data_IF_397908086746
#
_entry.id   IF_397908086746
#
_cell.length_a   1.000
_cell.length_b   1.000
_cell.length_c   1.000
_cell.angle_alpha   90.00
_cell.angle_beta   90.00
_cell.angle_gamma   90.00
#
_symmetry.space_group_name_H-M   'P 1'
#
loop_
_entity.id
_entity.type
_entity.pdbx_description
1 polymer ?
#
# COMPACT_ATOMS: atom_id res chain seq x y z
N UNK A 1 4.21 84.24 -26.34
CA UNK A 1 5.61 84.62 -26.62
C UNK A 1 5.91 83.79 -25.52
N UNK A 2 7.44 82.92 -25.46
CA UNK A 2 8.32 81.98 -25.15
C UNK A 2 8.17 82.41 -23.60
N UNK A 3 8.16 80.85 -22.47
CA UNK A 3 8.80 80.20 -21.88
C UNK A 3 9.37 80.68 -20.70
N UNK A 4 9.19 80.32 -19.17
CA UNK A 4 9.58 78.87 -18.60
C UNK A 4 10.41 78.85 -17.30
N UNK A 5 10.54 78.35 -16.55
CA UNK A 5 11.75 77.74 -15.57
C UNK A 5 11.30 77.53 -14.58
N UNK A 6 10.71 76.50 -13.83
CA UNK A 6 11.54 75.73 -12.20
C UNK A 6 12.59 76.85 -11.00
N UNK A 7 12.02 76.24 -9.95
CA UNK A 7 12.73 75.84 -8.93
C UNK A 7 11.94 76.02 -7.44
N UNK A 8 11.44 74.48 -7.55
CA UNK A 8 11.44 73.82 -6.31
C UNK A 8 12.25 74.64 -4.88
N UNK A 9 11.12 73.73 -3.60
CA UNK A 9 11.18 73.48 -2.04
C UNK A 9 10.82 72.39 -1.67
N UNK A 10 11.00 71.64 -0.90
CA UNK A 10 10.61 70.47 -0.21
C UNK A 10 10.10 71.18 1.35
N UNK A 11 9.05 70.88 2.36
CA UNK A 11 9.00 69.16 2.55
C UNK A 11 7.91 69.26 3.83
N UNK A 12 7.01 68.79 4.25
CA UNK A 12 6.43 67.94 5.81
C UNK A 12 6.10 67.10 5.39
N UNK A 13 5.52 66.31 6.20
CA UNK A 13 5.14 64.72 5.89
C UNK A 13 3.55 64.80 6.83
N UNK A 14 2.66 64.39 5.86
CA UNK A 14 1.62 63.55 6.93
C UNK A 14 1.54 62.12 6.50
N UNK A 15 1.90 60.86 7.29
CA UNK A 15 1.36 59.62 6.36
C UNK A 15 0.40 58.80 7.27
N UNK A 16 -0.30 58.46 6.43
CA UNK A 16 -1.41 57.83 6.16
C UNK A 16 -0.72 56.21 6.02
N UNK A 17 -0.67 55.81 7.23
CA UNK A 17 -0.72 54.37 7.12
C UNK A 17 -1.99 53.77 6.66
N UNK A 18 -1.90 53.50 5.03
CA UNK A 18 -2.66 52.12 4.97
C UNK A 18 -1.96 50.57 4.99
N UNK A 19 -2.77 49.55 6.14
CA UNK A 19 -2.31 49.23 6.29
C UNK A 19 -2.87 47.55 5.64
N UNK A 20 -2.34 47.55 4.17
CA UNK A 20 -2.72 46.33 3.72
C UNK A 20 -2.88 44.89 4.38
N UNK A 21 -4.56 44.63 4.54
CA UNK A 21 -4.84 43.19 5.13
C UNK A 21 -4.36 42.18 4.26
N UNK A 22 -3.32 41.45 4.17
CA UNK A 22 -3.18 40.34 3.14
C UNK A 22 -3.80 39.36 3.87
N UNK A 23 -4.99 39.37 3.00
CA UNK A 23 -6.03 38.14 2.88
C UNK A 23 -5.51 36.80 3.11
N UNK A 24 -5.20 36.28 4.23
CA UNK A 24 -4.99 35.13 4.32
C UNK A 24 -5.52 33.83 3.51
N UNK A 25 -5.52 33.77 1.95
CA UNK A 25 -6.14 32.68 1.30
C UNK A 25 -6.29 31.52 2.20
N UNK A 26 -7.65 31.32 2.10
CA UNK A 26 -7.29 29.57 2.84
C UNK A 26 -6.73 28.44 2.00
N UNK A 27 -6.22 27.72 2.75
CA UNK A 27 -4.93 26.80 2.00
C UNK A 27 -6.16 26.41 0.59
N UNK A 28 -5.94 25.86 -0.69
CA UNK A 28 -6.98 25.31 -1.08
C UNK A 28 -8.10 23.95 -0.71
N UNK A 29 -9.18 24.07 -0.16
CA UNK A 29 -9.72 23.48 0.39
C UNK A 29 -9.79 21.90 -0.68
N UNK A 30 -9.45 21.17 -0.39
CA UNK A 30 -9.28 19.70 -0.93
C UNK A 30 -11.07 19.33 -1.21
N UNK A 31 -11.42 19.26 -2.41
CA UNK A 31 -12.55 18.75 -2.71
C UNK A 31 -12.59 17.22 -1.86
N UNK A 32 -13.87 17.42 -1.08
CA UNK A 32 -13.92 16.38 -0.35
C UNK A 32 -14.25 15.14 -1.15
N UNK A 33 -13.85 13.86 -1.43
CA UNK A 33 -14.27 12.81 -1.84
C UNK A 33 -15.83 12.07 -2.60
N UNK A 34 -16.74 12.43 -3.68
CA UNK A 34 -17.86 12.25 -4.42
C UNK A 34 -17.44 10.73 -4.35
N UNK A 35 -17.42 9.82 -3.67
CA UNK A 35 -17.99 8.40 -4.19
C UNK A 35 -19.28 8.16 -5.10
N UNK A 36 -20.25 9.07 -4.85
CA UNK A 36 -21.66 8.96 -5.66
C UNK A 36 -21.32 9.62 -7.45
N UNK A 37 -20.07 10.45 -7.51
CA UNK A 37 -19.61 10.95 -8.81
C UNK A 37 -18.29 10.49 -9.45
N UNK A 38 -18.05 9.07 -8.87
CA UNK A 38 -16.06 8.42 -9.01
C UNK A 38 -16.04 7.84 -10.21
N UNK A 39 -17.55 6.85 -10.86
CA UNK A 39 -17.50 6.82 -11.91
C UNK A 39 -17.09 7.16 -13.05
N UNK A 40 -17.98 8.69 -13.68
CA UNK A 40 -17.82 9.42 -14.36
C UNK A 40 -16.95 10.31 -14.67
N UNK A 41 -15.78 10.82 -13.31
CA UNK A 41 -14.85 11.38 -12.62
C UNK A 41 -13.81 10.31 -13.58
N UNK A 42 -13.82 9.02 -13.19
CA UNK A 42 -12.61 7.86 -13.68
C UNK A 42 -12.87 7.91 -15.44
N UNK A 43 -14.03 7.74 -15.72
CA UNK A 43 -14.38 7.90 -17.98
C UNK A 43 -13.63 9.07 -17.81
N UNK A 44 -14.40 10.52 -17.20
CA UNK A 44 -13.51 11.51 -18.05
C UNK A 44 -11.89 11.21 -18.09
N UNK A 45 -11.70 11.22 -16.78
CA UNK A 45 -10.00 11.54 -17.41
C UNK A 45 -9.32 10.35 -17.87
N UNK A 46 -9.93 9.18 -17.88
CA UNK A 46 -9.70 8.01 -19.01
C UNK A 46 -8.59 7.11 -18.14
N UNK A 47 -8.68 7.11 -16.69
CA UNK A 47 -7.72 6.68 -15.87
C UNK A 47 -8.22 5.95 -14.57
N UNK A 48 -7.91 4.69 -14.11
CA UNK A 48 -8.39 4.34 -13.18
C UNK A 48 -7.01 4.29 -11.97
N UNK A 49 -7.25 4.39 -10.79
CA UNK A 49 -6.10 4.23 -9.51
C UNK A 49 -6.38 3.35 -8.75
N UNK A 50 -5.40 2.63 -8.46
CA UNK A 50 -5.12 1.28 -8.05
C UNK A 50 -4.76 1.80 -6.89
N UNK A 51 -4.54 1.39 -5.74
CA UNK A 51 -4.11 1.01 -4.46
C UNK A 51 -3.61 -0.11 -4.34
N UNK A 52 -2.59 -0.53 -4.03
CA UNK A 52 -1.95 -1.96 -3.68
C UNK A 52 -0.82 -1.75 -2.45
N UNK A 53 -0.27 -3.38 -2.20
CA UNK A 53 0.71 -3.12 -1.41
C UNK A 53 1.96 -4.27 -1.52
N UNK A 54 2.92 -4.33 -2.67
CA UNK A 54 3.55 -5.33 -3.53
C UNK A 54 4.78 -5.61 -2.87
N UNK A 55 4.20 -6.47 -1.58
CA UNK A 55 5.13 -7.76 -0.92
C UNK A 55 4.57 -8.80 -0.61
N UNK A 56 3.51 -9.12 -1.17
CA UNK A 56 2.45 -10.27 -1.26
C UNK A 56 2.37 -11.48 -2.68
N UNK A 57 3.29 -12.12 -2.88
CA UNK A 57 3.58 -12.72 -3.90
C UNK A 57 2.40 -14.23 -3.81
N UNK A 58 1.59 -14.85 -4.49
CA UNK A 58 1.28 -14.59 -6.12
C UNK A 58 0.31 -13.54 -6.49
N UNK A 59 -0.18 -12.70 -5.62
CA UNK A 59 -1.63 -11.86 -5.50
C UNK A 59 -0.45 -10.23 -6.17
N UNK A 60 0.21 -9.70 -5.16
CA UNK A 60 0.57 -8.29 -5.39
C UNK A 60 2.34 -8.21 -5.10
N UNK A 61 2.96 -8.69 -5.99
CA UNK A 61 4.97 -8.75 -5.53
C UNK A 61 5.71 -7.47 -6.68
N UNK A 62 7.22 -7.45 -6.08
CA UNK A 62 7.52 -6.72 -7.76
C UNK A 62 8.27 -8.14 -8.14
N UNK A 63 8.12 -8.03 -9.13
CA UNK A 63 9.20 -9.04 -10.15
C UNK A 63 10.69 -9.19 -10.50
N UNK A 64 11.46 -9.94 -10.86
CA UNK A 64 12.94 -9.89 -10.59
C UNK A 64 13.70 -8.59 -11.34
N UNK A 65 12.81 -8.18 -12.19
CA UNK A 65 13.32 -6.87 -13.39
C UNK A 65 12.26 -5.30 -12.48
N UNK A 66 11.64 -5.78 -11.28
CA UNK A 66 11.18 -5.03 -10.14
C UNK A 66 10.39 -4.00 -10.71
N UNK A 67 9.05 -4.90 -11.81
CA UNK A 67 8.16 -4.12 -11.91
C UNK A 67 6.89 -4.92 -11.32
N UNK A 68 5.99 -4.01 -11.02
CA UNK A 68 4.22 -4.91 -10.37
C UNK A 68 3.69 -6.09 -11.44
N UNK A 69 4.26 -7.26 -10.54
CA UNK A 69 3.37 -8.07 -11.35
C UNK A 69 2.93 -9.09 -10.16
N UNK A 70 2.06 -9.73 -10.75
CA UNK A 70 0.87 -10.78 -9.63
C UNK A 70 -0.89 -10.70 -10.26
N UNK A 71 -1.86 -11.66 -9.61
CA UNK A 71 -2.39 -11.98 -10.27
C UNK A 71 -3.52 -10.77 -9.90
N UNK A 72 -3.13 -10.02 -8.68
CA UNK A 72 -3.81 -8.79 -8.59
C UNK A 72 -3.86 -7.89 -9.50
N UNK A 73 -2.61 -7.60 -10.21
CA UNK A 73 -2.38 -6.41 -10.78
C UNK A 73 -2.56 -7.04 -12.07
N UNK A 74 -2.55 -8.39 -12.55
CA UNK A 74 -3.10 -8.78 -14.06
C UNK A 74 -4.45 -8.56 -14.07
N UNK A 75 -4.77 -8.75 -12.72
CA UNK A 75 -6.77 -8.53 -12.80
C UNK A 75 -7.41 -7.50 -12.58
N UNK A 76 -6.39 -6.69 -12.14
CA UNK A 76 -6.91 -4.67 -12.39
C UNK A 76 -6.35 -4.64 -13.75
N UNK A 77 -5.46 -4.50 -14.57
CA UNK A 77 -5.19 -4.43 -15.99
C UNK A 77 -5.94 -5.26 -16.39
N UNK A 78 -7.02 -6.13 -16.46
CA UNK A 78 -7.88 -6.43 -17.32
C UNK A 78 -9.42 -6.60 -16.99
N UNK A 79 -9.46 -5.76 -15.99
CA UNK A 79 -10.52 -5.16 -15.59
C UNK A 79 -10.57 -3.63 -16.08
N UNK A 80 -9.25 -3.39 -16.15
CA UNK A 80 -9.04 -1.68 -16.85
C UNK A 80 -9.54 -1.78 -18.39
N UNK A 81 -9.09 -2.87 -18.93
CA UNK A 81 -9.90 -3.02 -20.36
C UNK A 81 -10.87 -3.54 -20.55
N UNK A 82 -11.60 -4.11 -20.00
CA UNK A 82 -13.15 -3.98 -19.74
C UNK A 82 -13.60 -2.75 -19.65
N UNK A 83 -13.31 -1.77 -18.77
CA UNK A 83 -13.85 -0.68 -18.73
C UNK A 83 -13.41 0.30 -19.53
N UNK A 84 -12.03 0.09 -20.16
CA UNK A 84 -12.01 1.07 -21.20
C UNK A 84 -11.14 2.37 -21.21
N UNK A 85 -10.42 1.70 -19.69
CA UNK A 85 -9.72 2.75 -18.77
C UNK A 85 -8.03 2.40 -18.33
N UNK A 86 -7.47 3.21 -18.69
CA UNK A 86 -6.03 3.02 -18.02
C UNK A 86 -5.86 2.55 -16.58
N UNK A 87 -5.18 1.75 -16.32
CA UNK A 87 -4.85 1.47 -14.78
C UNK A 87 -3.28 1.80 -14.31
N UNK A 88 -3.61 2.89 -13.14
CA UNK A 88 -2.37 3.27 -12.68
C UNK A 88 -2.24 2.53 -10.97
N UNK A 89 -1.07 2.51 -10.62
CA UNK A 89 -1.07 1.73 -9.65
C UNK A 89 -0.24 2.58 -8.27
N UNK A 90 -0.61 2.75 -7.28
CA UNK A 90 0.01 3.47 -6.14
C UNK A 90 0.06 2.45 -4.71
N UNK A 91 1.96 2.25 -4.57
CA UNK A 91 2.00 1.63 -4.17
C UNK A 91 2.23 1.77 -2.07
N UNK A 92 1.27 1.02 -1.32
CA UNK A 92 1.05 1.66 -0.11
C UNK A 92 1.59 0.21 0.84
N UNK A 93 1.85 0.37 2.24
CA UNK A 93 1.91 -0.32 3.27
C UNK A 93 0.34 -0.71 3.81
N UNK A 94 0.11 -2.41 3.70
CA UNK A 94 -1.02 -2.75 3.73
C UNK A 94 -2.18 -2.16 4.55
N UNK A 95 -1.46 -2.26 5.83
CA UNK A 95 -2.37 -1.27 7.32
C UNK A 95 -2.83 -0.11 6.99
N UNK A 96 -2.26 0.83 6.08
CA UNK A 96 -2.85 2.23 5.29
C UNK A 96 -3.61 2.19 4.05
N UNK A 97 -3.93 0.79 3.56
CA UNK A 97 -4.64 0.84 2.06
C UNK A 97 -5.77 1.26 2.15
N UNK A 98 -6.67 0.66 2.98
CA UNK A 98 -8.01 1.29 2.96
C UNK A 98 -8.12 2.35 3.06
N UNK A 99 -7.35 3.23 4.20
CA UNK A 99 -7.41 4.85 4.63
C UNK A 99 -7.33 5.58 3.42
N UNK A 100 -6.57 4.92 2.12
CA UNK A 100 -6.44 5.59 1.07
C UNK A 100 -7.50 5.55 0.28
N UNK A 101 -8.41 4.77 0.34
CA UNK A 101 -9.66 4.46 -0.16
C UNK A 101 -10.42 5.63 0.11
N UNK A 102 -10.74 5.30 1.15
CA UNK A 102 -11.62 6.56 2.15
C UNK A 102 -11.03 7.81 2.01
N UNK A 103 -9.67 8.69 1.93
CA UNK A 103 -8.99 9.70 1.21
C UNK A 103 -9.70 10.11 0.00
N UNK A 104 -10.14 9.25 -0.84
CA UNK A 104 -10.05 9.30 -2.45
C UNK A 104 -8.75 9.46 -3.19
N UNK A 105 -7.70 8.74 -2.45
CA UNK A 105 -6.41 9.11 -3.02
C UNK A 105 -6.28 7.84 -4.13
N UNK A 106 -6.65 6.91 -4.05
CA UNK A 106 -6.75 5.62 -4.69
C UNK A 106 -8.43 5.66 -4.92
N UNK A 107 -8.91 5.41 -6.02
CA UNK A 107 -10.34 4.87 -6.51
C UNK A 107 -10.55 3.76 -6.07
N UNK A 108 -9.57 2.64 -6.37
CA UNK A 108 -10.26 1.35 -5.48
C UNK A 108 -8.59 1.09 -4.75
N UNK A 109 -9.30 -0.44 -4.00
CA UNK A 109 -7.65 -1.44 -3.39
C UNK A 109 -7.88 -2.70 -3.71
N UNK A 110 -6.73 -3.25 -4.44
CA UNK A 110 -6.45 -4.52 -5.05
C UNK A 110 -5.39 -4.96 -4.10
N UNK A 111 -5.39 -5.94 -3.04
CA UNK A 111 -4.12 -6.59 -2.72
C UNK A 111 -4.40 -7.56 -1.93
N UNK A 112 -4.75 -8.43 -2.20
CA UNK A 112 -5.62 -9.81 -1.45
C UNK A 112 -6.41 -9.33 -0.12
N UNK A 113 -7.24 -8.43 -0.17
CA UNK A 113 -8.04 -7.74 0.72
C UNK A 113 -9.29 -8.39 1.13
N UNK A 114 -8.90 -9.03 2.44
CA UNK A 114 -10.42 -10.09 3.04
C UNK A 114 -11.62 -8.97 3.07
N UNK A 115 -12.77 -9.74 2.82
CA UNK A 115 -14.16 -8.92 3.62
C UNK A 115 -14.31 -9.44 4.67
N UNK A 116 -14.24 -8.57 5.63
CA UNK A 116 -14.67 -8.11 6.83
C UNK A 116 -15.73 -7.08 7.48
N UNK A 117 -16.97 -7.72 8.47
CA UNK A 117 -18.09 -6.89 8.88
C UNK A 117 -16.97 -5.43 9.30
N UNK A 118 -16.38 -5.41 9.64
CA UNK A 118 -15.55 -3.81 10.19
C UNK A 118 -15.16 -3.35 8.95
N UNK A 119 -14.47 -3.60 8.11
CA UNK A 119 -14.01 -3.50 6.80
C UNK A 119 -15.21 -2.83 6.13
N UNK A 120 -16.31 -3.57 5.83
CA UNK A 120 -17.54 -3.23 5.47
C UNK A 120 -18.28 -2.21 5.67
N UNK A 121 -17.68 -1.55 7.13
CA UNK A 121 -18.45 -0.53 7.45
C UNK A 121 -17.49 1.17 7.11
N UNK A 122 -16.21 0.35 6.95
CA UNK A 122 -15.50 1.78 6.47
C UNK A 122 -15.63 2.05 4.49
N UNK A 123 -16.21 0.76 4.06
CA UNK A 123 -15.44 0.54 2.47
C UNK A 123 -16.70 -0.52 1.84
N UNK A 124 -17.20 0.07 0.47
CA UNK A 124 -18.03 -1.17 0.09
C UNK A 124 -16.48 -2.03 -1.08
N UNK A 125 -17.10 -3.35 -0.72
CA UNK A 125 -16.38 -4.43 -1.98
C UNK A 125 -17.07 -5.08 -2.67
N UNK A 126 -16.55 -5.18 -3.85
CA UNK A 126 -17.00 -6.07 -5.09
C UNK A 126 -17.75 -7.42 -4.99
N UNK A 127 -18.09 -8.46 -5.90
CA UNK A 127 -18.37 -9.65 -5.21
C UNK A 127 -16.85 -10.61 -5.35
N UNK A 128 -16.63 -11.16 -4.67
CA UNK A 128 -15.63 -11.78 -4.01
C UNK A 128 -14.93 -12.46 -5.68
N UNK A 129 -13.43 -12.40 -6.07
CA UNK A 129 -12.51 -12.83 -6.84
C UNK A 129 -11.91 -14.29 -6.48
N UNK A 130 -11.92 -14.13 -4.92
CA UNK A 130 -11.15 -15.48 -4.45
C UNK A 130 -11.49 -15.91 -3.38
N UNK A 131 -11.71 -17.35 -3.08
CA UNK A 131 -11.89 -17.68 -1.78
C UNK A 131 -10.68 -18.72 -1.04
N UNK A 132 -10.37 -18.24 0.01
CA UNK A 132 -9.08 -19.38 0.12
C UNK A 132 -9.15 -19.88 1.74
N UNK A 133 -7.89 -19.93 2.31
CA UNK A 133 -7.80 -20.03 4.10
C UNK A 133 -6.45 -19.72 4.08
N UNK A 134 -6.54 -19.81 5.43
CA UNK A 134 -4.98 -19.48 6.32
C UNK A 134 -4.11 -20.29 5.93
N UNK A 135 -2.63 -20.36 6.14
CA UNK A 135 -1.72 -21.24 6.69
C UNK A 135 -1.10 -20.58 8.18
N UNK A 136 -0.62 -21.61 8.83
CA UNK A 136 0.57 -21.34 10.01
C UNK A 136 1.57 -21.85 8.91
N UNK A 137 2.29 -20.97 9.26
CA UNK A 137 3.84 -21.25 8.35
C UNK A 137 4.92 -21.48 9.61
N UNK A 138 5.98 -22.56 9.89
CA UNK A 138 6.89 -22.32 10.84
C UNK A 138 8.14 -22.58 10.23
N UNK A 139 9.43 -22.29 10.75
CA UNK A 139 10.91 -22.81 10.63
C UNK A 139 11.02 -23.97 10.50
N UNK A 140 11.79 -24.76 9.77
CA UNK A 140 11.64 -26.15 9.28
C UNK A 140 12.39 -27.09 10.43
N UNK A 141 13.00 -26.71 11.61
CA UNK A 141 13.37 -27.16 12.94
C UNK A 141 11.53 -27.42 14.08
N UNK A 142 11.15 -26.39 13.88
CA UNK A 142 9.45 -26.91 14.46
C UNK A 142 9.09 -28.07 14.42
N UNK A 143 8.29 -28.74 15.18
CA UNK A 143 8.12 -30.21 15.05
C UNK A 143 6.65 -30.43 15.21
N UNK A 144 5.95 -29.46 16.12
CA UNK A 144 4.12 -29.06 16.14
C UNK A 144 3.66 -29.24 14.77
N UNK A 145 2.51 -29.86 15.26
CA UNK A 145 1.16 -29.83 14.04
C UNK A 145 0.88 -29.20 14.29
N UNK A 146 -0.22 -27.73 14.15
CA UNK A 146 -1.20 -26.68 14.68
C UNK A 146 -2.70 -27.07 13.74
N UNK A 147 -3.36 -27.37 14.49
CA UNK A 147 -4.93 -27.67 14.12
C UNK A 147 -5.76 -26.94 15.06
N UNK A 148 -5.56 -25.98 15.95
CA UNK A 148 -6.23 -25.40 17.25
C UNK A 148 -5.98 -24.06 17.42
N UNK A 149 -6.37 -23.20 17.45
CA UNK A 149 -5.89 -21.97 18.54
C UNK A 149 -4.60 -22.08 19.69
N UNK A 150 -5.45 -23.26 20.68
CA UNK A 150 -4.82 -23.83 21.55
C UNK A 150 -3.56 -24.34 21.28
N UNK A 151 -2.87 -25.12 20.42
CA UNK A 151 -1.88 -25.34 20.16
C UNK A 151 -0.99 -24.48 19.66
N UNK A 152 -1.30 -23.56 19.77
CA UNK A 152 -0.26 -22.30 19.48
C UNK A 152 -0.32 -21.90 20.89
N UNK A 153 -0.02 -22.26 22.36
CA UNK A 153 -0.07 -21.61 23.88
C UNK A 153 0.98 -21.44 24.20
N UNK A 154 1.27 -20.63 24.61
CA UNK A 154 3.38 -19.68 24.95
C UNK A 154 4.16 -19.54 23.73
N UNK A 155 3.59 -19.67 22.37
CA UNK A 155 4.56 -19.63 21.23
C UNK A 155 4.68 -18.35 20.68
N UNK A 156 5.54 -17.65 20.16
CA UNK A 156 5.34 -16.61 19.14
C UNK A 156 5.36 -16.68 18.11
N UNK A 157 3.60 -15.59 17.94
CA UNK A 157 2.92 -16.01 16.41
C UNK A 157 2.67 -14.44 15.90
N UNK A 158 3.52 -14.32 14.83
CA UNK A 158 3.76 -13.80 13.87
C UNK A 158 2.58 -12.94 12.81
N UNK A 159 2.33 -11.95 12.20
CA UNK A 159 1.27 -11.57 11.67
C UNK A 159 1.55 -10.03 10.89
N UNK A 160 1.02 -10.02 9.63
CA UNK A 160 1.04 -8.61 8.77
C UNK A 160 0.35 -7.82 9.69
N UNK A 161 0.56 -6.72 10.04
CA UNK A 161 -0.07 -5.17 10.47
C UNK A 161 -1.65 -4.96 9.87
N UNK A 162 -2.19 -4.68 10.38
CA UNK A 162 -3.96 -4.41 9.62
C UNK A 162 -4.27 -5.79 8.88
N UNK A 163 -3.88 -6.74 9.11
CA UNK A 163 -4.30 -8.03 8.32
C UNK A 163 -5.39 -8.46 9.25
N UNK A 164 -6.71 -9.54 8.75
CA UNK A 164 -7.66 -10.22 9.50
C UNK A 164 -6.37 -11.47 10.33
N UNK A 165 -5.56 -11.96 9.87
CA UNK A 165 -4.40 -13.25 10.63
C UNK A 165 -4.40 -12.17 12.00
N UNK A 166 -3.77 -10.55 12.08
CA UNK A 166 -3.72 -9.58 13.10
C UNK A 166 -5.18 -9.49 13.74
N UNK A 167 -6.29 -9.81 13.39
CA UNK A 167 -7.65 -9.52 14.38
C UNK A 167 -7.91 -10.75 14.97
N UNK A 168 -7.65 -11.93 13.91
CA UNK A 168 -7.91 -13.23 14.55
C UNK A 168 -6.83 -14.47 15.55
N UNK A 169 -5.76 -13.47 15.52
CA UNK A 169 -4.80 -13.69 16.79
C UNK A 169 -4.82 -13.04 18.13
N UNK A 170 -5.27 -11.81 17.79
CA UNK A 170 -6.08 -10.40 18.46
C UNK A 170 -6.98 -11.67 19.77
N UNK A 171 -8.03 -11.93 18.90
CA UNK A 171 -9.23 -12.59 19.61
C UNK A 171 -9.10 -13.78 20.09
N UNK A 172 -8.28 -14.63 19.12
CA UNK A 172 -8.30 -16.28 19.18
C UNK A 172 -6.69 -16.86 20.28
N UNK A 173 -5.87 -15.90 20.28
CA UNK A 173 -4.85 -16.22 20.88
C UNK A 173 -4.59 -15.43 22.40
N UNK A 174 -4.49 -14.00 21.77
CA UNK A 174 -4.44 -13.31 23.02
C UNK A 174 -5.34 -12.69 24.36
N UNK A 175 -6.73 -12.63 23.46
CA UNK A 175 -7.54 -12.45 24.61
C UNK A 175 -8.46 -13.62 25.07
N UNK A 176 -8.11 -14.72 25.00
CA UNK A 176 -7.90 -16.33 25.25
C UNK A 176 -7.05 -16.71 25.75
N UNK A 177 -6.02 -15.80 25.80
CA UNK A 177 -5.06 -15.68 27.44
C UNK A 177 -4.04 -17.32 26.39
N UNK A 178 -3.85 -17.46 25.65
CA UNK A 178 -2.88 -18.57 25.37
C UNK A 178 -1.15 -18.19 24.91
N UNK A 179 -1.28 -16.87 24.43
CA UNK A 179 -0.45 -16.28 24.68
C UNK A 179 -0.18 -14.19 25.26
N UNK A 180 0.44 -14.33 25.86
CA UNK A 180 0.34 -12.76 25.80
C UNK A 180 0.95 -11.98 25.03
N UNK A 181 0.68 -10.58 25.15
CA UNK A 181 0.43 -9.67 23.45
C UNK A 181 2.15 -9.55 23.23
N UNK A 182 2.64 -9.79 23.97
CA UNK A 182 4.09 -9.09 23.35
C UNK A 182 4.58 -10.92 22.77
N UNK A 183 4.15 -11.53 22.92
CA UNK A 183 4.12 -12.81 21.79
C UNK A 183 3.71 -12.79 20.65
N UNK A 184 2.42 -11.89 20.33
CA UNK A 184 2.14 -11.52 18.95
C UNK A 184 2.58 -10.61 18.42
N UNK A 185 3.34 -10.82 17.43
CA UNK A 185 4.28 -9.87 16.47
C UNK A 185 4.06 -9.67 15.26
N UNK A 186 3.73 -8.23 15.25
CA UNK A 186 3.26 -7.55 13.94
C UNK A 186 4.64 -6.81 12.97
N UNK A 187 4.65 -7.15 11.79
CA UNK A 187 5.35 -6.89 10.94
C UNK A 187 4.73 -5.80 10.28
N UNK A 188 6.03 -5.39 9.57
CA UNK A 188 5.13 -4.37 8.10
C UNK A 188 5.07 -4.75 6.79
N UNK A 189 6.16 -6.18 6.50
CA UNK A 189 6.39 -6.46 5.53
C UNK A 189 6.11 -8.02 6.06
N UNK A 190 5.36 -9.10 4.64
CA UNK A 190 5.11 -10.43 5.14
C UNK A 190 7.03 -11.01 5.05
N UNK A 191 8.20 -10.66 4.17
CA UNK A 191 8.88 -10.79 3.82
C UNK A 191 9.93 -11.01 5.15
N UNK A 192 9.57 -10.03 6.08
CA UNK A 192 10.35 -9.75 7.37
C UNK A 192 10.18 -10.79 8.32
N UNK A 193 8.40 -11.15 8.29
CA UNK A 193 8.10 -12.15 9.28
C UNK A 193 8.31 -13.82 8.80
N UNK A 194 8.88 -14.40 7.39
CA UNK A 194 9.00 -15.04 6.77
C UNK A 194 10.80 -15.22 6.84
N UNK A 195 11.40 -13.99 6.92
CA UNK A 195 13.11 -14.37 7.29
C UNK A 195 12.88 -14.19 8.98
N UNK A 196 12.12 -14.21 9.92
CA UNK A 196 12.38 -14.44 11.42
C UNK A 196 12.06 -15.47 11.73
N UNK A 197 10.79 -16.50 10.75
CA UNK A 197 10.57 -17.90 11.41
C UNK A 197 11.93 -18.96 10.86
N UNK A 198 13.01 -18.40 9.50
CA UNK A 198 13.80 -18.88 9.71
C UNK A 198 14.63 -18.83 10.05
N UNK A 199 15.14 -18.09 10.55
CA UNK A 199 15.83 -17.77 11.59
C UNK A 199 15.68 -18.19 12.72
N UNK A 200 14.35 -19.09 13.37
CA UNK A 200 14.10 -19.27 14.72
C UNK A 200 13.85 -18.09 15.54
N UNK A 201 13.81 -17.06 15.37
CA UNK A 201 13.31 -16.09 15.96
C UNK A 201 11.70 -15.58 16.46
N UNK A 202 10.92 -15.98 15.71
CA UNK A 202 9.67 -16.34 15.76
C UNK A 202 9.35 -18.00 15.85
N UNK A 203 8.61 -18.38 16.47
CA UNK A 203 7.61 -19.69 15.97
C UNK A 203 6.86 -20.08 15.09
N UNK A 204 5.77 -19.45 14.55
CA UNK A 204 4.93 -19.48 13.84
C UNK A 204 4.51 -18.06 13.12
N UNK A 205 3.80 -18.16 12.07
CA UNK A 205 3.48 -16.99 11.15
C UNK A 205 2.20 -17.39 10.32
N UNK A 206 1.05 -16.17 10.49
CA UNK A 206 -0.04 -16.92 9.88
C UNK A 206 -0.13 -15.74 8.55
N UNK A 207 -0.36 -16.38 7.37
CA UNK A 207 -0.81 -16.17 6.29
C UNK A 207 -2.08 -17.02 5.11
N UNK A 208 -1.84 -16.37 3.75
CA UNK A 208 -3.15 -16.95 3.35
C UNK A 208 -2.21 -18.05 2.39
N UNK A 209 -2.44 -18.68 2.31
CA UNK A 209 -2.26 -20.36 1.91
C UNK A 209 -1.45 -20.46 0.99
N UNK A 210 -2.28 -19.63 -0.39
CA UNK A 210 -1.80 -19.75 -1.63
C UNK A 210 -0.02 -18.79 -1.30
N UNK A 211 0.44 -17.90 -0.87
CA UNK A 211 1.16 -17.19 -0.75
C UNK A 211 1.90 -17.84 0.76
N UNK A 212 1.67 -18.68 1.61
CA UNK A 212 2.28 -19.45 2.19
C UNK A 212 3.21 -19.95 1.61
N UNK A 213 2.09 -21.33 0.38
CA UNK A 213 2.83 -22.56 -0.32
C UNK A 213 3.94 -21.93 -1.28
N UNK A 214 3.66 -20.95 -1.89
CA UNK A 214 4.80 -20.12 -2.92
C UNK A 214 5.88 -20.05 -1.96
N UNK A 215 5.82 -19.34 -0.59
CA UNK A 215 7.43 -19.09 -0.21
C UNK A 215 7.45 -20.06 0.66
N UNK A 216 7.00 -21.46 1.08
CA UNK A 216 7.27 -22.84 0.95
C UNK A 216 8.18 -23.54 0.25
N UNK A 217 8.33 -22.79 -1.07
CA UNK A 217 8.82 -23.25 -2.37
C UNK A 217 10.72 -22.68 -1.96
N UNK A 218 11.01 -22.02 -1.38
CA UNK A 218 11.92 -21.36 -1.01
C UNK A 218 12.46 -22.62 0.42
N UNK A 219 13.72 -22.62 0.19
CA UNK A 219 14.33 -23.43 1.74
C UNK A 219 14.19 -22.69 3.33
N UNK A 220 13.94 -23.75 4.46
CA UNK A 220 14.25 -23.34 5.54
C UNK A 220 12.46 -23.12 6.23
N UNK A 221 11.10 -23.28 5.30
CA UNK A 221 10.02 -23.19 6.11
C UNK A 221 9.53 -24.23 5.81
N UNK A 222 8.06 -24.71 6.79
CA UNK A 222 7.25 -25.68 6.40
C UNK A 222 5.75 -24.92 6.94
N UNK A 223 4.70 -26.45 6.35
CA UNK A 223 3.41 -26.09 6.44
C UNK A 223 3.09 -26.48 8.18
N UNK A 224 2.51 -26.03 9.00
CA UNK A 224 2.57 -26.71 10.34
C UNK A 224 0.72 -26.48 10.08
N UNK A 225 -0.01 -25.77 9.56
CA UNK A 225 -1.41 -25.80 10.31
C UNK A 225 -2.23 -25.12 8.89
N UNK A 226 -3.37 -24.83 8.89
CA UNK A 226 -4.18 -24.28 7.67
C UNK A 226 -5.78 -24.42 8.15
N UNK A 227 -6.60 -23.76 7.50
CA UNK A 227 -8.09 -23.58 7.67
C UNK A 227 -8.72 -22.81 9.54
N UNK A 228 -7.67 -22.44 9.85
CA UNK A 228 -7.78 -21.76 10.77
C UNK A 228 -9.03 -20.47 10.90
N UNK A 229 -8.86 -19.90 9.74
CA UNK A 229 -10.32 -18.71 8.86
C UNK A 229 -9.75 -19.16 7.91
N UNK A 230 -11.20 -18.56 7.48
CA UNK A 230 -11.43 -18.23 5.82
C UNK A 230 -10.72 -17.11 5.32
N UNK A 231 -10.26 -17.30 3.80
CA UNK A 231 -10.03 -15.87 3.18
C UNK A 231 -10.91 -15.67 2.09
N UNK A 232 -11.47 -14.53 2.07
CA UNK A 232 -12.44 -13.92 1.18
C UNK A 232 -12.48 -12.81 0.30
N UNK A 233 -11.52 -12.24 -0.64
CA UNK A 233 -10.77 -11.15 -1.59
C UNK A 233 -11.78 -10.68 -2.41
N UNK A 234 -12.28 -9.62 -2.10
CA UNK A 234 -12.71 -8.37 -3.20
C UNK A 234 -11.56 -6.97 -3.33
N UNK A 235 -12.26 -6.72 -4.47
CA UNK A 235 -11.55 -5.17 -4.37
C UNK A 235 -12.29 -4.22 -3.64
N UNK A 236 -11.77 -3.57 -2.52
CA UNK A 236 -12.18 -2.67 -1.94
C UNK A 236 -12.25 -1.08 -2.69
N UNK A 237 -14.00 -0.19 -2.60
CA UNK A 237 -13.73 0.73 -3.18
C UNK A 237 -14.70 2.07 -1.69
N UNK A 238 -14.44 3.24 -2.18
CA UNK A 238 -15.16 4.16 -1.41
C UNK A 238 -16.44 3.61 -0.94
N UNK A 239 -16.82 3.70 0.02
CA UNK A 239 -18.67 3.83 0.63
C UNK A 239 -19.29 4.51 -0.57
N UNK A 240 -20.33 4.27 -1.14
CA UNK A 240 -21.19 4.35 -1.73
C UNK A 240 -20.84 4.83 -3.30
N UNK A 241 -19.75 4.06 -3.57
CA UNK A 241 -18.90 4.54 -4.73
C UNK A 241 -19.92 3.69 -5.99
N UNK A 242 -20.08 4.88 -7.04
CA UNK A 242 -20.62 4.37 -8.15
C UNK A 242 -19.83 3.49 -9.32
N UNK A 243 -18.30 3.50 -8.80
CA UNK A 243 -17.08 2.60 -9.40
C UNK A 243 -17.80 0.77 -9.09
N UNK A 244 -18.16 1.17 -8.58
CA UNK A 244 -18.66 -0.67 -7.79
C UNK A 244 -19.51 -1.45 -8.52
N UNK A 245 -20.66 -1.00 -8.87
CA UNK A 245 -21.34 -1.70 -10.14
C UNK A 245 -21.00 -2.18 -11.69
N UNK A 246 -19.78 -0.77 -12.15
CA UNK A 246 -18.62 -1.51 -13.08
C UNK A 246 -17.92 -2.27 -12.81
N UNK A 247 -17.40 -2.31 -12.00
CA UNK A 247 -16.20 -3.32 -11.38
C UNK A 247 -16.85 -4.73 -11.27
N UNK A 248 -18.43 -5.06 -10.67
CA UNK A 248 -19.01 -6.12 -10.58
C UNK A 248 -19.20 -6.89 -11.72
N UNK A 249 -19.81 -6.02 -12.71
CA UNK A 249 -20.00 -6.20 -14.39
C UNK A 249 -19.09 -6.84 -15.12
N UNK A 250 -17.69 -5.84 -14.89
CA UNK A 250 -16.24 -6.29 -15.57
C UNK A 250 -15.37 -7.40 -15.13
N UNK A 251 -15.73 -8.11 -13.54
CA UNK A 251 -15.50 -8.80 -12.85
C UNK A 251 -16.22 -10.25 -13.56
N UNK A 252 -17.63 -10.17 -13.66
CA UNK A 252 -18.74 -11.20 -14.30
C UNK A 252 -17.84 -11.01 -15.86
N UNK A 253 -17.65 -9.93 -16.42
CA UNK A 253 -17.55 -10.12 -17.99
C UNK A 253 -15.63 -10.72 -18.28
N UNK A 254 -14.98 -10.94 -17.54
CA UNK A 254 -13.84 -11.05 -17.44
C UNK A 254 -13.92 -12.79 -16.90
N UNK A 255 -14.90 -13.51 -15.91
CA UNK A 255 -14.97 -14.64 -16.01
C UNK A 255 -15.77 -15.36 -17.16
N UNK A 256 -16.82 -14.75 -17.83
CA UNK A 256 -17.36 -15.68 -18.40
C UNK A 256 -16.59 -15.58 -20.12
N UNK A 257 -15.69 -14.67 -20.14
CA UNK A 257 -15.01 -14.94 -21.35
C UNK A 257 -13.40 -15.69 -21.61
N UNK A 258 -13.44 -16.08 -19.86
CA UNK A 258 -11.93 -17.03 -19.66
C UNK A 258 -11.05 -16.55 -19.42
N UNK A 259 -10.94 -15.08 -19.29
CA UNK A 259 -9.52 -14.53 -18.57
C UNK A 259 -9.35 -14.34 -17.40
N UNK A 260 -10.11 -14.24 -16.96
CA UNK A 260 -10.12 -14.35 -15.15
C UNK A 260 -9.69 -16.08 -14.86
N UNK A 261 -9.67 -17.10 -15.57
CA UNK A 261 -9.36 -18.53 -15.72
C UNK A 261 -7.60 -18.42 -15.89
N UNK A 262 -7.62 -17.82 -17.20
CA UNK A 262 -5.99 -17.86 -17.42
C UNK A 262 -5.24 -17.02 -16.52
N UNK A 263 -5.95 -16.14 -15.86
CA UNK A 263 -4.69 -15.23 -14.63
C UNK A 263 -4.60 -16.27 -14.07
N UNK A 264 -5.83 -16.58 -13.59
CA UNK A 264 -5.76 -17.68 -11.91
C UNK A 264 -4.61 -18.42 -12.28
N UNK A 265 -4.39 -19.64 -13.42
CA UNK A 265 -3.84 -20.20 -14.11
C UNK A 265 -2.48 -19.83 -14.10
N UNK A 266 -1.89 -19.03 -14.56
CA UNK A 266 -0.50 -18.23 -14.59
C UNK A 266 -0.17 -17.96 -13.51
N UNK A 267 -1.16 -17.07 -12.21
CA UNK A 267 -0.38 -16.73 -11.12
C UNK A 267 -0.35 -17.59 -9.89
N UNK A 268 -1.54 -18.53 -9.72
CA UNK A 268 -2.35 -19.19 -8.35
C UNK A 268 -1.90 -20.51 -8.49
N UNK A 269 -1.43 -21.59 -9.74
CA UNK A 269 -1.73 -22.57 -9.79
C UNK A 269 -2.42 -23.53 -8.85
N UNK A 270 -3.62 -23.14 -8.38
CA UNK A 270 -4.44 -24.43 -7.99
C UNK A 270 -5.60 -24.34 -9.04
N UNK A 271 -6.46 -25.59 -9.06
CA UNK A 271 -7.08 -26.18 -10.31
C UNK A 271 -8.43 -25.27 -9.52
N UNK A 272 -9.18 -25.00 -11.43
CA UNK A 272 -10.25 -24.07 -11.03
C UNK A 272 -11.71 -24.78 -10.10
N UNK A 273 -12.05 -24.16 -9.23
CA UNK A 273 -13.25 -23.95 -8.25
C UNK A 273 -14.49 -23.96 -9.46
N UNK A 274 -14.65 -25.47 -10.11
CA UNK A 274 -15.84 -25.78 -11.06
C UNK A 274 -16.79 -25.17 -10.17
N UNK A 275 -18.00 -24.36 -9.85
CA UNK A 275 -19.20 -24.43 -9.39
C UNK A 275 -19.97 -23.62 -10.27
N UNK A 276 -19.94 -24.23 -11.81
CA UNK A 276 -21.56 -23.69 -12.27
C UNK A 276 -22.32 -25.10 -12.27
N UNK A 277 -23.22 -25.01 -11.12
CA UNK A 277 -24.59 -25.66 -11.34
C UNK A 277 -25.62 -24.73 -11.20
N UNK A 278 -26.00 -24.51 -12.37
CA UNK A 278 -27.22 -23.86 -12.37
C UNK A 278 -28.33 -24.72 -12.77
N UNK A 279 -28.62 -25.14 -11.39
CA UNK A 279 -30.21 -25.72 -11.56
C UNK A 279 -30.96 -25.19 -10.61
N UNK A 280 -31.97 -24.70 -11.40
CA UNK A 280 -33.00 -24.05 -10.77
C UNK A 280 -33.38 -24.27 -9.46
N UNK A 281 -33.23 -23.14 -8.46
CA UNK A 281 -33.76 -23.38 -6.93
C UNK A 281 -33.06 -21.83 -6.55
N UNK A 282 -33.06 -20.77 -6.54
CA UNK A 282 -32.81 -19.48 -5.75
C UNK A 282 -33.01 -19.95 -4.16
N UNK A 283 -32.25 -20.54 -3.73
CA UNK A 283 -31.70 -20.27 -2.11
C UNK A 283 -31.39 -18.87 -1.70
N UNK A 284 -31.86 -18.20 -1.90
CA UNK A 284 -31.49 -16.51 -1.62
C UNK A 284 -31.03 -17.23 0.19
N UNK A 285 -30.00 -17.34 0.27
CA UNK A 285 -29.63 -16.91 1.64
C UNK A 285 -29.66 -16.02 2.17
N UNK A 286 -30.96 -15.21 2.51
CA UNK A 286 -30.66 -14.09 2.88
C UNK A 286 -29.71 -13.51 4.13
N UNK A 287 -28.90 -12.52 3.60
CA UNK A 287 -27.83 -12.09 4.66
C UNK A 287 -28.93 -11.47 5.75
N UNK A 288 -28.69 -11.93 7.26
CA UNK A 288 -29.05 -11.56 8.06
C UNK A 288 -29.64 -10.04 8.07
N UNK A 289 -31.08 -9.61 7.99
CA UNK A 289 -31.44 -8.06 8.07
C UNK A 289 -30.22 -7.23 9.41
N UNK A 290 -29.58 -6.56 9.03
CA UNK A 290 -28.97 -5.83 9.96
C UNK A 290 -30.17 -5.47 11.43
N UNK A 291 -29.80 -5.64 12.82
CA UNK A 291 -30.46 -5.42 13.63
C UNK A 291 -29.87 -4.17 13.83
N UNK A 292 -31.26 -3.20 13.48
CA UNK A 292 -31.02 -1.45 13.72
C UNK A 292 -29.91 -1.10 14.81
N UNK A 293 -28.61 -1.04 14.64
CA UNK A 293 -27.47 -0.81 15.67
C UNK A 293 -27.85 0.68 15.97
N UNK A 294 -28.08 0.48 17.38
CA UNK A 294 -28.26 2.54 18.08
C UNK A 294 -26.95 3.39 17.26
N UNK A 295 -28.12 3.84 16.72
CA UNK A 295 -27.15 5.40 16.11
C UNK A 295 -25.87 5.71 16.80
N UNK A 296 -24.80 5.22 16.78
CA UNK A 296 -23.56 5.52 17.45
C UNK A 296 -23.08 6.86 17.29
N UNK A 297 -22.85 7.93 18.43
CA UNK A 297 -22.38 9.35 17.22
C UNK A 297 -21.50 8.85 16.75
N UNK A 298 -21.37 9.65 15.51
CA UNK A 298 -20.55 9.33 14.81
C UNK A 298 -18.69 9.59 14.88
N UNK A 299 -18.26 8.45 14.91
CA UNK A 299 -17.03 8.80 15.32
C UNK A 299 -16.26 9.64 14.94
N UNK A 300 -15.45 10.26 16.57
CA UNK A 300 -14.24 11.75 15.68
C UNK A 300 -13.68 11.06 14.86
N UNK A 301 -13.38 11.99 13.55
CA UNK A 301 -12.83 11.21 12.31
C UNK A 301 -11.48 11.38 13.02
N UNK A 302 -10.75 9.73 12.52
CA UNK A 302 -10.16 9.05 12.93
C UNK A 302 -8.51 9.98 12.23
N UNK A 303 -7.46 10.47 13.35
CA UNK A 303 -6.26 11.30 12.73
C UNK A 303 -5.81 9.50 11.62
N UNK A 304 -5.54 9.53 10.00
CA UNK A 304 -5.16 9.19 9.52
C UNK A 304 -4.28 10.24 8.99
N UNK A 305 -2.68 9.25 9.04
CA UNK A 305 -1.33 9.41 8.73
C UNK A 305 -1.70 9.15 7.31
N UNK A 306 -1.31 10.15 6.28
CA UNK A 306 -1.19 9.69 4.88
C UNK A 306 -0.01 11.06 3.82
N UNK A 307 0.80 10.35 3.15
CA UNK A 307 1.77 11.10 2.66
C UNK A 307 1.66 10.51 0.77
N UNK A 308 1.93 11.65 0.31
CA UNK A 308 1.87 11.58 -1.60
C UNK A 308 3.09 12.29 -1.49
N UNK A 309 3.67 12.30 -2.69
CA UNK A 309 4.41 12.28 -4.07
C UNK A 309 3.99 13.10 -4.49
N UNK A 310 4.98 14.10 -4.75
CA UNK A 310 5.31 15.07 -5.64
C UNK A 310 5.64 15.43 -6.40
N UNK A 311 7.63 15.45 -6.61
CA UNK A 311 8.06 15.04 -7.44
C UNK A 311 9.51 14.89 -7.03
N UNK A 312 10.55 14.44 -7.86
CA UNK A 312 11.32 13.88 -7.66
C UNK A 312 12.38 15.44 -7.48
N UNK A 313 13.06 15.87 -6.17
CA UNK A 313 14.24 17.28 -6.29
C UNK A 313 15.14 16.96 -6.89
N UNK A 314 15.69 15.85 -7.68
CA UNK A 314 17.07 14.95 -8.32
C UNK A 314 16.80 13.78 -8.72
N UNK A 315 17.51 13.64 -9.14
CA UNK A 315 18.05 12.48 -10.11
C UNK A 315 16.58 11.49 -10.60
N UNK A 316 16.02 12.05 -10.89
CA UNK A 316 14.60 11.22 -11.87
C UNK A 316 15.31 10.19 -12.57
N UNK A 317 14.91 9.12 -12.58
CA UNK A 317 14.79 7.95 -13.05
C UNK A 317 14.18 7.36 -14.06
N UNK A 318 12.80 8.47 -14.31
CA UNK A 318 12.04 8.34 -15.11
C UNK A 318 11.09 7.41 -15.36
N UNK A 319 10.92 6.64 -13.75
CA UNK A 319 10.12 5.36 -13.36
C UNK A 319 11.51 4.41 -13.81
N UNK A 320 12.33 4.16 -13.72
CA UNK A 320 13.30 3.35 -14.10
C UNK A 320 13.77 2.60 -15.68
N UNK A 321 12.76 3.83 -16.45
CA UNK A 321 13.27 3.94 -17.89
C UNK A 321 14.27 4.27 -18.61
N UNK A 322 14.74 5.35 -17.49
CA UNK A 322 16.57 6.45 -17.73
C UNK A 322 17.04 5.63 -15.83
N UNK A 323 17.48 5.46 -15.58
CA UNK A 323 18.24 5.29 -14.29
C UNK A 323 19.52 6.12 -14.60
N UNK A 324 19.91 7.45 -13.67
CA UNK A 324 20.89 7.74 -13.34
C UNK A 324 22.04 6.77 -13.66
N UNK A 325 23.21 7.11 -14.21
CA UNK A 325 24.25 5.85 -14.28
C UNK A 325 25.24 6.88 -13.62
N UNK A 326 25.43 5.96 -12.18
CA UNK A 326 26.53 5.93 -10.84
C UNK A 326 27.93 5.24 -11.33
N UNK A 327 29.28 5.84 -10.72
CA UNK A 327 30.09 4.60 -10.29
C UNK A 327 30.51 4.04 -8.92
N UNK A 328 30.57 3.06 -8.64
CA UNK A 328 31.12 2.40 -7.74
C UNK A 328 31.48 3.23 -6.45
N UNK A 329 30.71 3.04 -5.19
CA UNK A 329 30.74 3.82 -4.10
C UNK A 329 30.51 4.95 -4.25
N UNK A 330 30.34 5.68 -5.16
CA UNK A 330 29.93 7.35 -5.34
C UNK A 330 29.26 7.20 -4.44
N UNK A 331 29.15 8.86 -3.41
CA UNK A 331 28.15 9.03 -2.60
C UNK A 331 26.92 10.40 -3.77
N UNK A 332 26.01 10.15 -3.23
CA UNK A 332 24.99 10.82 -3.83
C UNK A 332 23.92 11.27 -3.30
N UNK A 333 23.07 12.51 -3.47
CA UNK A 333 21.84 12.38 -2.12
C UNK A 333 20.17 12.79 -3.59
N UNK A 334 19.55 11.67 -2.94
CA UNK A 334 18.24 11.62 -3.50
C UNK A 334 17.37 12.90 -2.65
N UNK A 335 16.52 13.31 -3.21
CA UNK A 335 15.62 14.32 -2.71
C UNK A 335 14.06 13.91 -3.57
N UNK A 336 12.84 14.04 -2.55
CA UNK A 336 11.38 14.49 -3.13
C UNK A 336 10.90 15.38 -2.45
N UNK A 337 9.86 15.69 -2.96
CA UNK A 337 9.24 17.20 -2.41
C UNK A 337 8.28 15.79 -1.72
N UNK A 338 7.52 16.13 -0.53
CA UNK A 338 6.27 15.36 -0.55
C UNK A 338 5.12 15.96 0.50
N UNK A 339 3.93 15.62 0.73
CA UNK A 339 2.70 16.04 1.09
C UNK A 339 2.22 15.73 2.46
N UNK A 340 1.57 16.58 2.91
CA UNK A 340 0.85 15.82 3.97
C UNK A 340 -0.35 15.29 3.78
N UNK A 341 -1.31 14.62 3.04
CA UNK A 341 -2.17 14.61 2.58
C UNK A 341 -3.39 13.69 3.47
N UNK A 342 -3.01 13.67 4.54
CA UNK A 342 -3.83 12.83 5.45
C UNK A 342 -4.67 13.85 6.28
N UNK A 343 -5.18 13.88 7.37
CA UNK A 343 -6.20 14.29 8.49
C UNK A 343 -5.17 14.98 9.19
N UNK A 344 -4.29 14.38 9.62
CA UNK A 344 -3.60 15.13 10.70
C UNK A 344 -2.12 15.13 10.34
N UNK A 345 -1.48 16.45 11.09
CA UNK A 345 -0.06 16.82 11.08
C UNK A 345 0.47 15.73 11.49
N UNK A 346 1.79 15.60 10.84
CA UNK A 346 2.82 14.70 11.03
C UNK A 346 3.76 15.56 12.17
N UNK A 347 3.84 15.04 13.41
CA UNK A 347 4.86 15.47 14.19
C UNK A 347 6.49 15.37 13.57
N UNK A 348 7.42 16.02 14.45
CA UNK A 348 8.71 16.27 13.72
C UNK A 348 9.61 15.06 13.88
N UNK A 349 9.53 14.28 14.68
CA UNK A 349 9.74 12.83 14.89
C UNK A 349 9.52 11.75 13.99
N UNK A 350 8.67 12.13 12.93
CA UNK A 350 8.31 10.77 12.21
C UNK A 350 9.34 10.75 10.99
N UNK A 351 9.41 10.01 10.49
CA UNK A 351 10.68 9.28 9.95
C UNK A 351 10.51 8.82 8.29
N UNK A 352 11.15 9.51 7.07
CA UNK A 352 11.15 8.45 6.00
C UNK A 352 12.40 7.52 6.07
N UNK A 353 11.95 6.31 5.59
CA UNK A 353 12.86 5.56 6.21
C UNK A 353 12.72 4.23 4.66
N UNK A 354 14.14 3.45 4.78
CA UNK A 354 14.10 2.32 3.83
C UNK A 354 13.04 1.54 3.99
N UNK A 355 12.54 0.79 3.04
CA UNK A 355 11.22 0.09 3.08
C UNK A 355 12.09 -1.27 2.28
N UNK A 356 12.50 -1.80 1.03
CA UNK A 356 12.55 -2.70 0.58
C UNK A 356 13.66 -2.20 -0.68
N UNK A 357 14.19 -3.19 -1.59
CA UNK A 357 15.14 -2.72 -2.87
C UNK A 357 14.74 -4.58 -3.43
N UNK A 358 15.42 -4.38 -5.04
CA UNK A 358 15.21 -5.29 -5.88
C UNK A 358 16.65 -6.22 -5.25
N UNK A 359 17.22 -5.58 -5.23
CA UNK A 359 18.42 -5.91 -4.37
C UNK A 359 18.89 -6.07 -2.66
N UNK A 360 19.72 -6.54 -2.43
CA UNK A 360 20.17 -6.83 -0.90
C UNK A 360 20.82 -4.90 -0.64
N UNK A 361 21.73 -4.79 -1.43
CA UNK A 361 22.51 -3.48 -1.69
C UNK A 361 21.34 -1.96 -1.85
N UNK A 362 20.19 -2.52 -2.24
CA UNK A 362 19.20 -1.30 -3.15
C UNK A 362 18.92 -0.16 -1.71
N UNK A 363 19.25 -0.72 -0.63
CA UNK A 363 19.06 0.80 0.50
C UNK A 363 20.39 1.97 0.55
N UNK A 364 21.09 1.95 -0.20
CA UNK A 364 22.33 1.99 -0.79
C UNK A 364 22.84 2.87 0.54
N UNK A 365 23.07 1.98 1.37
CA UNK A 365 23.66 2.79 3.00
C UNK A 365 22.98 3.13 3.70
N UNK A 366 21.68 4.19 2.63
CA UNK A 366 21.20 5.03 3.60
C UNK A 366 20.67 4.33 4.99
N UNK A 367 20.24 5.93 5.55
CA UNK A 367 19.63 5.81 7.26
C UNK A 367 18.40 6.71 6.99
N UNK A 368 17.41 6.17 7.92
CA UNK A 368 16.58 7.01 8.20
C UNK A 368 16.32 8.09 8.56
N UNK A 369 15.50 9.67 7.82
CA UNK A 369 15.93 10.72 8.15
C UNK A 369 14.18 11.11 8.68
N UNK A 370 14.36 11.62 9.42
CA UNK A 370 13.78 12.29 10.70
C UNK A 370 13.03 13.88 9.48
N UNK A 371 11.82 14.02 9.50
CA UNK A 371 11.34 15.25 8.96
C UNK A 371 11.42 16.45 9.69
N UNK A 372 11.53 17.06 11.25
CA UNK A 372 12.20 17.40 11.88
C UNK A 372 11.36 18.90 12.21
N UNK A 373 10.42 19.10 11.66
CA UNK A 373 9.28 19.66 11.74
C UNK A 373 7.84 19.54 11.81
N UNK A 374 7.07 20.46 12.00
CA UNK A 374 5.84 19.77 11.97
C UNK A 374 5.18 20.18 10.53
N UNK A 375 4.36 19.30 10.24
CA UNK A 375 3.53 19.35 8.83
C UNK A 375 1.80 19.23 8.43
N UNK A 376 1.14 20.06 8.85
CA UNK A 376 0.25 20.17 8.51
C UNK A 376 -0.98 19.35 7.44
N UNK A 377 -1.52 18.73 7.33
CA UNK A 377 -2.86 18.70 6.47
C UNK A 377 -2.55 19.48 5.08
N UNK A 378 -2.42 19.45 3.73
CA UNK A 378 -1.89 20.15 2.53
C UNK A 378 -0.78 20.64 2.57
N UNK A 379 0.35 21.30 3.68
CA UNK A 379 1.67 21.19 3.38
C UNK A 379 2.23 20.69 3.08
N UNK A 380 3.53 20.77 2.31
CA UNK A 380 4.31 20.03 1.30
C UNK A 380 5.53 20.27 2.28
N UNK A 381 6.99 19.15 2.27
CA UNK A 381 8.29 19.01 2.61
C UNK A 381 9.19 18.58 2.07
N UNK A 382 10.29 19.11 1.58
CA UNK A 382 11.52 18.58 1.07
C UNK A 382 12.57 17.40 1.79
N UNK A 383 12.60 16.22 1.52
CA UNK A 383 13.14 15.57 1.71
C UNK A 383 14.09 14.72 1.32
N UNK A 384 15.40 14.88 2.04
CA UNK A 384 17.03 14.48 1.45
C UNK A 384 17.02 12.92 2.18
N UNK A 385 17.69 12.17 1.53
CA UNK A 385 18.58 11.04 1.63
C UNK A 385 19.59 10.82 1.37
N UNK A 386 20.74 10.57 2.10
CA UNK A 386 22.24 10.61 1.68
C UNK A 386 22.78 9.19 1.44
N UNK A 387 22.77 8.70 0.37
CA UNK A 387 22.91 7.50 -0.55
C UNK A 387 24.53 7.28 -0.70
N UNK A 388 24.81 6.01 -1.12
CA UNK A 388 25.89 5.39 -1.71
C UNK A 388 25.96 4.40 -2.93
N UNK A 389 26.34 4.43 -4.02
CA UNK A 389 26.36 3.77 -4.81
C UNK A 389 26.88 2.51 -4.54
N UNK A 390 26.20 1.35 -4.51
CA UNK A 390 26.96 0.19 -4.25
C UNK A 390 28.07 -0.13 -4.89
N UNK A 391 29.26 -1.00 -3.92
CA UNK A 391 30.37 -1.26 -4.78
C UNK A 391 29.88 -2.00 -6.41
N UNK A 392 28.91 -3.61 -6.01
CA UNK A 392 28.90 -4.23 -6.92
C UNK A 392 27.81 -3.49 -8.25
N UNK A 393 28.28 -4.26 -9.66
CA UNK A 393 27.54 -3.88 -10.71
C UNK A 393 26.60 -4.26 -10.75
N UNK A 394 25.48 -3.42 -11.09
CA UNK A 394 24.07 -3.82 -11.76
C UNK A 394 22.88 -2.72 -11.20
N UNK A 395 21.56 -2.67 -11.80
CA UNK A 395 20.62 -2.12 -11.42
C UNK A 395 20.24 -1.74 -10.34
N UNK A 396 20.20 -0.79 -9.45
CA UNK A 396 19.07 -0.76 -7.97
C UNK A 396 18.56 0.04 -8.05
N UNK A 397 17.71 -0.50 -7.08
CA UNK A 397 16.10 0.50 -6.60
C UNK A 397 15.91 -0.06 -5.66
N UNK A 398 15.64 0.95 -4.30
CA UNK A 398 15.26 1.46 -3.39
C UNK A 398 13.95 2.08 -3.15
N UNK A 399 13.13 1.31 -2.33
CA UNK A 399 12.02 2.01 -1.72
C UNK A 399 11.87 3.15 -0.28
N UNK A 400 10.87 4.08 -0.03
CA UNK A 400 11.15 4.41 0.87
C UNK A 400 9.68 5.21 1.28
N UNK A 401 9.28 4.90 2.63
CA UNK A 401 8.17 4.87 2.98
C UNK A 401 8.08 6.11 4.68
N UNK A 402 7.09 6.79 4.30
CA UNK A 402 7.25 7.48 5.95
C UNK A 402 6.67 6.59 7.21
N UNK A 403 7.55 6.67 8.15
CA UNK A 403 7.13 5.94 9.61
C UNK A 403 6.93 6.90 10.86
N UNK A 404 5.69 6.52 11.32
CA UNK A 404 5.35 7.07 12.58
C UNK A 404 6.51 6.49 13.52
N UNK A 405 6.39 7.31 14.92
CA UNK A 405 7.17 6.75 15.76
C UNK A 405 7.41 5.72 16.15
N UNK A 406 6.22 5.02 16.13
CA UNK A 406 6.41 3.33 16.56
C UNK A 406 6.19 2.36 15.36
N UNK A 407 6.84 2.79 14.55
CA UNK A 407 7.56 2.17 13.14
C UNK A 407 6.55 2.15 12.18
N UNK A 408 5.04 2.10 12.41
CA UNK A 408 4.07 2.25 11.62
C UNK A 408 4.09 3.17 10.30
N UNK A 409 4.13 2.49 9.18
CA UNK A 409 4.18 3.06 8.07
C UNK A 409 2.97 3.47 7.18
N UNK A 410 3.33 4.63 6.61
CA UNK A 410 1.79 5.08 5.86
C UNK A 410 2.27 6.08 4.92
N UNK A 411 1.23 6.15 3.78
CA UNK A 411 0.99 7.46 2.69
C UNK A 411 1.93 6.24 1.26
N UNK A 412 2.04 6.57 0.33
CA UNK A 412 2.58 6.43 -1.03
C UNK A 412 4.35 6.04 -0.81
N UNK A 413 4.57 5.05 -1.61
CA UNK A 413 6.11 4.27 -1.63
C UNK A 413 6.91 5.38 -2.07
N UNK A 414 8.02 6.30 -2.08
CA UNK A 414 8.90 6.23 -3.21
C UNK A 414 10.09 6.24 -3.31
N UNK A 415 10.57 6.15 -4.49
CA UNK A 415 12.03 5.57 -4.92
C UNK A 415 13.11 5.61 -5.50
N UNK A 416 13.93 5.52 -5.78
CA UNK A 416 15.22 6.10 -6.39
C UNK A 416 15.84 4.37 -6.91
N UNK A 417 16.07 4.42 -8.31
CA UNK A 417 17.18 3.76 -9.61
C UNK A 417 18.37 4.43 -9.68
N UNK A 418 19.11 3.61 -9.84
CA UNK A 418 20.47 4.02 -10.13
C UNK A 418 21.21 3.16 -10.76
N UNK A 419 22.07 2.92 -11.78
CA UNK A 419 22.78 1.98 -12.52
C UNK A 419 24.03 2.18 -12.49
N UNK A 420 25.01 0.99 -11.79
CA UNK A 420 26.57 0.61 -11.40
C UNK A 420 26.54 0.34 -13.02
N UNK A 421 27.03 0.61 -13.81
CA UNK A 421 27.59 -0.16 -15.23
C UNK A 421 29.10 -1.34 -14.53
N UNK A 422 28.99 -2.30 -15.27
CA UNK A 422 30.37 -3.08 -15.74
C UNK A 422 31.45 -2.56 -16.39
N UNK A 423 32.66 -2.06 -16.10
CA UNK A 423 33.28 -1.90 -17.38
C UNK A 423 33.65 -2.86 -17.93
N UNK A 424 33.49 -4.18 -17.94
CA UNK A 424 33.65 -4.96 -18.55
C UNK A 424 32.52 -6.23 -18.76
N UNK A 425 31.25 -5.50 -19.27
CA UNK A 425 29.82 -6.49 -19.61
C UNK A 425 30.25 -7.94 -20.40
N UNK A 426 29.66 -8.71 -19.76
CA UNK A 426 30.00 -10.39 -20.54
C UNK A 426 29.62 -9.87 -22.11
N UNK A 427 30.23 -10.43 -23.00
CA UNK A 427 29.96 -10.28 -24.63
C UNK A 427 28.66 -11.42 -24.77
N UNK A 428 27.31 -10.60 -24.87
CA UNK A 428 26.77 -11.06 -25.36
C UNK A 428 26.67 -12.29 -26.39
N UNK A 429 27.17 -13.33 -26.88
CA UNK A 429 27.57 -14.36 -27.92
C UNK A 429 26.17 -14.50 -28.67
#
# INVERSE_FOLDING_TARGET
>A
MKVSIAATALLFALLVLFGAATANAAPPQQDEPDPAGDWARIQTAGKLVIGTAADYPPFEFYSSDYTLDGFDIALAKALGDELGVEVEFNDYAFDGLLDQVQLGHVDAALAAISVTPERSQLVDFTNLYYVGNTAVVAGAAFTETITSASDMAGLTVGVQRGTTYQSWAQQNLVDHLFIPQANLVTYGSVRDMLSDLRTGKLDVGLMGKLAADLALRSRGLKLVGEGLSPQQLAIAVPKGSSLLEPLNEALLAIETDGRFTELSKLYLAETPVQNSTAAAGAVVIALPTPTPAAVQPAATPACVYSMKWLADLNLDDQNMTAPPILVPGQDFTKGWRIQNNGTCAWPADFELAYVNGNRIEAGMGGSSVKIGRAVQPGDSIDVNVNLRAPQTYGTFQGFWQMRAPLGQAFGETVWVGIQVPDPNPPVVV
#
